data_IF_360989797581
#
_entry.id   IF_360989797581
#
_cell.length_a   1.000
_cell.length_b   1.000
_cell.length_c   1.000
_cell.angle_alpha   90.00
_cell.angle_beta   90.00
_cell.angle_gamma   90.00
#
_symmetry.space_group_name_H-M   'P 1'
#
loop_
_entity.id
_entity.type
_entity.pdbx_description
1 polymer ?
#
# COMPACT_ATOMS: atom_id res chain seq x y z
N UNK A 1 8.38 -8.51 -21.06
CA UNK A 1 9.20 -9.84 -21.90
C UNK A 1 7.97 -10.43 -22.91
N UNK A 2 7.66 -11.78 -23.46
CA UNK A 2 6.61 -11.76 -23.87
C UNK A 2 5.37 -12.36 -22.94
N UNK A 3 4.41 -11.46 -23.38
CA UNK A 3 2.97 -11.62 -22.08
C UNK A 3 2.36 -12.83 -22.80
N UNK A 4 2.25 -13.85 -21.54
CA UNK A 4 1.61 -14.65 -21.94
C UNK A 4 -0.16 -14.42 -21.81
N UNK A 5 -0.28 -12.94 -21.91
CA UNK A 5 -2.13 -12.51 -21.62
C UNK A 5 -3.21 -13.61 -21.95
N UNK A 6 -2.84 -14.09 -23.41
CA UNK A 6 -4.01 -14.89 -23.85
C UNK A 6 -4.22 -16.51 -23.23
N UNK A 7 -2.92 -17.01 -22.66
CA UNK A 7 -3.24 -18.25 -22.04
C UNK A 7 -3.78 -17.86 -20.08
N UNK A 8 -4.20 -16.69 -19.74
CA UNK A 8 -5.00 -16.47 -18.91
C UNK A 8 -6.52 -16.50 -18.57
N UNK A 9 -6.93 -15.76 -20.41
CA UNK A 9 -7.78 -16.00 -20.13
C UNK A 9 -8.87 -17.41 -21.21
N UNK A 10 -8.02 -18.19 -21.73
CA UNK A 10 -8.05 -19.18 -21.91
C UNK A 10 -7.72 -20.24 -21.33
N UNK A 11 -8.45 -21.12 -20.65
CA UNK A 11 -8.00 -22.51 -19.54
C UNK A 11 -7.04 -23.53 -20.16
N UNK A 12 -7.52 -24.33 -21.66
CA UNK A 12 -6.79 -24.66 -22.79
C UNK A 12 -5.14 -24.95 -22.50
N UNK A 13 -5.13 -26.34 -22.43
CA UNK A 13 -4.08 -26.82 -21.69
C UNK A 13 -3.16 -26.45 -19.86
N UNK A 14 -4.36 -25.90 -19.66
CA UNK A 14 -3.99 -25.60 -18.17
C UNK A 14 -3.94 -26.42 -17.31
N UNK A 15 -2.95 -27.24 -16.25
CA UNK A 15 -2.38 -28.22 -15.92
C UNK A 15 -2.34 -28.39 -14.27
N UNK A 16 -2.85 -26.73 -13.55
CA UNK A 16 -2.88 -26.80 -12.24
C UNK A 16 -4.36 -25.92 -11.76
N UNK A 17 -5.09 -26.21 -10.77
CA UNK A 17 -5.90 -25.43 -10.55
C UNK A 17 -5.42 -24.82 -9.11
N UNK A 18 -5.51 -23.69 -9.18
CA UNK A 18 -5.72 -23.00 -7.67
C UNK A 18 -7.04 -22.71 -7.13
N UNK A 19 -7.43 -22.75 -5.79
CA UNK A 19 -8.81 -22.85 -4.96
C UNK A 19 -8.55 -21.78 -4.20
N UNK A 20 -9.89 -20.79 -4.07
CA UNK A 20 -9.59 -19.88 -3.57
C UNK A 20 -11.07 -19.10 -2.98
N UNK A 21 -11.44 -18.64 -1.88
CA UNK A 21 -13.30 -18.73 -1.82
C UNK A 21 -14.14 -19.49 -2.52
N UNK A 22 -14.39 -20.12 -2.56
CA UNK A 22 -14.99 -21.46 -3.81
C UNK A 22 -14.86 -21.21 -5.35
N UNK A 23 -13.70 -19.79 -5.53
CA UNK A 23 -13.58 -19.98 -6.56
C UNK A 23 -12.51 -20.95 -7.51
N UNK A 24 -12.46 -21.00 -9.02
CA UNK A 24 -11.64 -22.06 -9.71
C UNK A 24 -10.72 -21.22 -10.33
N UNK A 25 -9.41 -21.64 -10.55
CA UNK A 25 -8.73 -20.88 -11.40
C UNK A 25 -7.72 -21.81 -11.91
N UNK A 26 -7.91 -21.71 -13.49
CA UNK A 26 -7.11 -22.99 -13.80
C UNK A 26 -6.14 -22.53 -14.46
N UNK A 27 -4.86 -22.75 -14.15
CA UNK A 27 -3.71 -22.03 -14.53
C UNK A 27 -2.70 -22.91 -15.22
N UNK A 28 -1.39 -22.44 -15.45
CA UNK A 28 -0.24 -23.14 -16.40
C UNK A 28 0.85 -23.31 -15.28
N UNK A 29 1.45 -24.53 -14.97
CA UNK A 29 2.47 -24.66 -13.90
C UNK A 29 3.56 -24.17 -14.55
N UNK A 30 4.25 -24.10 -15.97
CA UNK A 30 5.50 -23.50 -16.29
C UNK A 30 5.27 -22.03 -16.54
N UNK A 31 4.10 -21.31 -15.71
CA UNK A 31 4.17 -20.01 -15.86
C UNK A 31 4.19 -19.40 -14.71
N UNK A 32 3.61 -19.84 -13.74
CA UNK A 32 3.37 -19.70 -12.21
C UNK A 32 4.40 -19.71 -11.51
N UNK A 33 4.76 -21.54 -11.75
CA UNK A 33 6.11 -21.83 -10.86
C UNK A 33 7.44 -21.22 -11.61
N UNK A 34 7.79 -20.88 -12.75
CA UNK A 34 8.51 -20.34 -13.04
C UNK A 34 8.51 -18.63 -12.48
N UNK A 35 7.64 -18.26 -11.98
CA UNK A 35 7.52 -17.39 -10.73
C UNK A 35 7.04 -16.73 -9.85
N UNK A 36 6.86 -17.84 -9.07
CA UNK A 36 6.80 -18.08 -8.12
C UNK A 36 7.27 -19.34 -7.55
N UNK A 37 8.47 -19.45 -6.44
CA UNK A 37 9.09 -20.30 -5.78
C UNK A 37 8.10 -20.80 -4.44
N UNK A 38 7.18 -20.54 -4.02
CA UNK A 38 6.40 -21.19 -3.72
C UNK A 38 5.40 -21.92 -3.92
N UNK A 39 5.08 -21.60 -5.13
CA UNK A 39 3.82 -22.45 -6.29
C UNK A 39 4.95 -23.58 -6.91
N UNK A 40 6.16 -23.29 -7.17
CA UNK A 40 7.21 -24.05 -7.36
C UNK A 40 7.47 -25.36 -6.55
N UNK A 41 7.49 -25.14 -5.45
CA UNK A 41 7.53 -26.03 -3.67
C UNK A 41 6.44 -26.55 -4.07
N UNK A 42 5.27 -25.83 -4.20
CA UNK A 42 3.48 -26.81 -3.74
C UNK A 42 3.40 -27.50 -4.63
N UNK A 43 4.40 -27.20 -6.09
CA UNK A 43 4.00 -27.76 -7.15
C UNK A 43 4.89 -29.29 -7.37
N UNK A 44 5.81 -29.20 -6.74
CA UNK A 44 7.37 -30.09 -7.18
C UNK A 44 7.06 -31.20 -5.74
N UNK A 45 6.62 -30.71 -4.36
CA UNK A 45 6.13 -31.43 -2.88
C UNK A 45 6.29 -32.78 -2.86
N UNK A 46 6.37 -33.62 -2.02
CA UNK A 46 5.78 -35.12 -1.59
C UNK A 46 4.29 -34.64 -0.99
N UNK A 47 3.84 -33.84 -0.93
CA UNK A 47 2.71 -33.03 -0.48
C UNK A 47 1.40 -33.54 -0.91
N UNK A 48 0.08 -33.58 -0.79
CA UNK A 48 -1.13 -34.06 -1.00
C UNK A 48 -1.36 -33.36 -2.91
N UNK A 49 -0.88 -32.47 -3.09
CA UNK A 49 -1.21 -31.13 -3.70
C UNK A 49 -0.05 -30.95 -4.92
N UNK A 50 0.65 -31.67 -5.15
CA UNK A 50 1.79 -31.94 -5.92
C UNK A 50 1.56 -33.10 -7.01
N UNK A 51 0.19 -33.77 -6.45
CA UNK A 51 -0.43 -35.40 -6.78
C UNK A 51 -1.92 -34.68 -7.32
N UNK A 52 -2.38 -33.96 -6.39
CA UNK A 52 -3.41 -33.22 -7.13
C UNK A 52 -3.88 -32.09 -7.65
N UNK A 53 -3.11 -31.82 -8.21
CA UNK A 53 -2.34 -30.75 -9.35
C UNK A 53 -3.65 -29.71 -8.89
N UNK A 54 -3.95 -29.14 -7.36
CA UNK A 54 -4.74 -28.71 -6.62
C UNK A 54 -4.28 -27.74 -5.88
N UNK A 55 -3.70 -26.67 -5.98
CA UNK A 55 -3.50 -25.04 -4.57
C UNK A 55 -4.63 -25.13 -3.82
N UNK A 56 -4.82 -25.18 -2.18
CA UNK A 56 -6.08 -24.35 -1.59
C UNK A 56 -5.15 -23.09 -1.17
N UNK A 57 -6.09 -21.93 -1.68
CA UNK A 57 -5.03 -20.71 -1.02
C UNK A 57 -6.21 -20.16 0.05
N UNK A 58 -6.06 -20.21 1.52
CA UNK A 58 -6.79 -19.43 2.51
C UNK A 58 -6.65 -18.29 2.83
N UNK A 59 -5.11 -17.90 2.64
CA UNK A 59 -4.79 -16.41 3.21
C UNK A 59 -5.54 -15.10 3.33
N UNK A 60 -5.62 -15.17 1.44
CA UNK A 60 -6.18 -13.67 0.93
C UNK A 60 -7.02 -14.46 -0.05
N UNK A 61 -7.71 -13.31 -0.29
CA UNK A 61 -9.20 -13.37 -1.66
C UNK A 61 -8.80 -14.22 -2.40
N UNK A 62 -10.10 -14.38 -3.31
CA UNK A 62 -10.04 -14.60 -4.70
C UNK A 62 -9.59 -13.47 -5.27
N UNK A 63 -9.71 -12.59 -5.05
CA UNK A 63 -8.95 -11.01 -6.00
C UNK A 63 -7.75 -10.54 -5.55
N UNK A 64 -7.02 -10.60 -4.84
CA UNK A 64 -5.96 -10.81 -4.58
C UNK A 64 -5.15 -12.16 -5.22
N UNK A 65 -5.63 -12.92 -5.42
CA UNK A 65 -4.99 -14.38 -6.17
C UNK A 65 -5.15 -13.76 -7.51
N UNK A 66 -6.61 -13.50 -7.89
CA UNK A 66 -6.99 -12.72 -9.55
C UNK A 66 -5.62 -11.83 -9.96
N UNK A 67 -5.65 -10.95 -8.76
CA UNK A 67 -4.36 -9.43 -9.54
C UNK A 67 -2.95 -10.15 -9.43
N UNK A 68 -2.77 -11.20 -8.14
CA UNK A 68 -1.47 -12.12 -9.01
C UNK A 68 -1.22 -12.57 -9.93
N UNK A 69 -2.42 -13.21 -10.44
CA UNK A 69 -2.41 -14.27 -12.22
C UNK A 69 -2.30 -13.30 -12.62
N UNK A 70 -2.98 -12.24 -13.02
CA UNK A 70 -3.13 -11.31 -14.01
C UNK A 70 -1.66 -10.74 -14.05
N UNK A 71 -0.84 -10.46 -12.90
CA UNK A 71 0.78 -9.75 -13.04
C UNK A 71 1.56 -10.90 -13.68
N UNK A 72 1.30 -12.16 -13.21
CA UNK A 72 2.13 -13.41 -13.51
C UNK A 72 1.96 -13.98 -15.06
N UNK A 73 1.37 -13.36 -15.49
CA UNK A 73 0.64 -13.66 -17.38
C UNK A 73 0.96 -11.87 -18.10
N UNK A 74 0.49 -10.83 -17.60
CA UNK A 74 0.59 -9.85 -17.95
C UNK A 74 1.66 -8.91 -17.56
N UNK A 75 2.51 -8.83 -16.55
CA UNK A 75 3.41 -8.22 -15.91
C UNK A 75 2.63 -7.19 -15.46
N UNK A 76 1.39 -7.23 -15.32
CA UNK A 76 0.48 -6.09 -14.86
C UNK A 76 -0.81 -6.53 -14.43
N UNK A 77 -1.63 -5.83 -13.08
CA UNK A 77 -2.73 -6.03 -12.56
C UNK A 77 -3.54 -4.94 -12.81
N UNK A 78 -4.64 -5.25 -12.86
CA UNK A 78 -5.38 -3.57 -12.51
C UNK A 78 -6.67 -4.40 -11.08
N UNK A 79 -7.17 -3.05 -10.76
CA UNK A 79 -8.30 -3.22 -9.63
C UNK A 79 -9.75 -3.41 -10.15
N UNK A 80 -10.25 -4.62 -10.66
CA UNK A 80 -11.29 -4.81 -11.08
C UNK A 80 -12.24 -5.63 -9.99
N UNK A 81 -13.80 -5.13 -10.20
CA UNK A 81 -14.65 -6.16 -9.09
C UNK A 81 -15.10 -7.13 -9.92
N UNK A 82 -14.64 -7.30 -11.18
CA UNK A 82 -14.74 -8.81 -11.92
C UNK A 82 -13.63 -9.44 -11.80
N UNK A 83 -13.60 -10.98 -10.94
CA UNK A 83 -12.68 -11.86 -11.49
C UNK A 83 -12.27 -12.47 -12.72
N UNK A 84 -11.10 -12.57 -13.34
CA UNK A 84 -10.31 -12.99 -14.03
C UNK A 84 -10.02 -14.85 -14.60
N UNK A 85 -11.13 -15.23 -14.92
CA UNK A 85 -10.51 -16.79 -15.12
C UNK A 85 -11.05 -17.69 -13.90
N UNK A 86 -12.21 -16.66 -13.10
CA UNK A 86 -12.58 -17.78 -11.98
C UNK A 86 -14.03 -18.55 -12.11
N UNK A 87 -14.15 -20.09 -12.62
CA UNK A 87 -15.24 -20.34 -13.32
C UNK A 87 -15.72 -20.88 -11.36
N UNK A 88 -16.93 -20.31 -11.02
CA UNK A 88 -18.13 -20.59 -9.95
C UNK A 88 -18.43 -22.24 -10.31
N UNK A 89 -18.15 -22.90 -9.52
CA UNK A 89 -18.94 -24.17 -9.71
C UNK A 89 -20.37 -24.27 -10.17
N UNK A 90 -20.30 -24.91 -10.73
CA UNK A 90 -21.78 -24.82 -11.79
C UNK A 90 -22.61 -26.00 -10.20
N UNK A 91 -23.82 -25.48 -9.97
CA UNK A 91 -24.33 -26.72 -8.99
C UNK A 91 -25.11 -27.06 -10.04
N UNK A 92 -24.62 -28.14 -10.52
CA UNK A 92 -25.90 -29.07 -11.57
C UNK A 92 -26.37 -29.64 -10.68
N UNK A 93 -28.06 -29.60 -10.35
CA UNK A 93 -28.70 -30.66 -9.77
C UNK A 93 -29.31 -31.81 -10.44
N UNK A 94 -28.95 -32.45 -9.13
CA UNK A 94 -30.13 -33.76 -9.39
C UNK A 94 -31.20 -33.63 -8.99
N UNK A 95 -31.79 -33.56 -10.20
CA UNK A 95 -33.67 -33.51 -9.95
C UNK A 95 -34.16 -34.72 -10.14
N UNK A 96 -33.91 -35.63 -8.71
CA UNK A 96 -35.31 -36.62 -8.70
C UNK A 96 -36.56 -36.14 -8.62
N UNK A 97 -37.78 -35.81 -9.61
CA UNK A 97 -38.74 -35.57 -9.42
C UNK A 97 -39.58 -37.04 -8.61
N UNK A 98 -40.09 -36.53 -7.17
CA UNK A 98 -41.61 -37.99 -7.25
C UNK A 98 -42.23 -36.90 -5.74
N UNK A 99 -43.68 -36.64 -5.95
CA UNK A 99 -44.48 -35.60 -5.08
C UNK A 99 -44.44 -35.90 -3.75
N UNK A 100 -45.09 -35.33 -3.33
CA UNK A 100 -46.70 -34.61 -3.23
C UNK A 100 -46.80 -32.98 -2.78
N UNK A 101 -47.75 -32.18 -2.77
CA UNK A 101 -48.02 -30.98 -2.28
C UNK A 101 -48.59 -31.47 -1.07
N UNK A 102 -48.57 -29.99 -0.56
CA UNK A 102 -49.46 -29.53 0.83
C UNK A 102 -48.40 -29.89 2.23
N UNK A 103 -47.75 -29.09 2.62
CA UNK A 103 -47.25 -28.66 3.58
C UNK A 103 -46.87 -26.87 3.80
N UNK A 104 -48.25 -25.74 4.05
CA UNK A 104 -47.53 -25.06 4.58
C UNK A 104 -46.22 -24.82 5.34
N UNK A 105 -45.31 -24.20 5.35
CA UNK A 105 -44.25 -23.89 5.46
C UNK A 105 -43.61 -22.27 5.52
N UNK A 106 -44.24 -21.92 6.68
CA UNK A 106 -44.09 -20.25 6.99
C UNK A 106 -42.98 -19.64 6.29
N UNK A 107 -42.93 -18.66 5.52
CA UNK A 107 -41.72 -17.72 5.29
C UNK A 107 -41.23 -16.99 7.23
N UNK A 108 -40.33 -17.54 7.03
CA UNK A 108 -39.11 -17.15 7.94
C UNK A 108 -37.55 -16.93 7.09
N UNK A 109 -37.71 -15.85 6.68
CA UNK A 109 -36.41 -14.73 6.25
C UNK A 109 -35.19 -15.44 6.81
N UNK A 110 -34.79 -16.35 5.68
CA UNK A 110 -33.19 -16.80 6.25
C UNK A 110 -32.20 -16.16 6.02
N UNK A 111 -32.02 -15.35 7.04
CA UNK A 111 -31.15 -14.14 6.85
C UNK A 111 -29.39 -15.09 6.15
N UNK A 112 -29.44 -16.17 6.02
CA UNK A 112 -27.90 -16.42 5.52
C UNK A 112 -27.43 -15.51 4.41
N UNK A 113 -26.09 -14.75 5.00
CA UNK A 113 -25.95 -13.80 4.10
C UNK A 113 -25.03 -14.58 3.14
N UNK A 114 -25.19 -13.56 2.16
CA UNK A 114 -24.37 -13.89 0.78
C UNK A 114 -23.51 -14.26 1.23
N UNK A 115 -23.05 -15.22 0.62
CA UNK A 115 -21.20 -15.84 1.00
C UNK A 115 -20.11 -15.53 -0.02
N UNK A 116 -20.65 -13.88 -0.47
CA UNK A 116 -20.30 -13.40 -1.67
C UNK A 116 -18.76 -12.94 -0.50
N UNK A 117 -17.46 -12.85 -0.62
CA UNK A 117 -16.63 -12.45 -0.02
C UNK A 117 -15.91 -10.98 -0.39
N UNK A 118 -15.92 -10.05 0.53
CA UNK A 118 -15.03 -9.00 0.98
C UNK A 118 -14.97 -8.32 0.27
N UNK A 119 -14.71 -8.40 -0.99
CA UNK A 119 -14.33 -7.59 -1.66
C UNK A 119 -15.31 -6.36 -2.42
N UNK A 120 -16.21 -5.91 -2.58
CA UNK A 120 -17.23 -4.63 -2.77
C UNK A 120 -16.66 -3.20 -1.99
N UNK A 121 -15.79 -3.18 -0.95
CA UNK A 121 -16.14 -2.06 -0.05
C UNK A 121 -14.14 -1.57 -0.14
N UNK A 122 -13.43 -2.34 -0.77
CA UNK A 122 -12.21 -2.33 0.29
C UNK A 122 -11.29 -1.22 -1.17
N UNK A 123 -10.91 0.09 -0.43
CA UNK A 123 -10.23 1.05 -1.12
C UNK A 123 -8.82 0.87 -2.41
N UNK A 124 -9.06 1.37 -3.39
CA UNK A 124 -7.80 0.95 -4.27
C UNK A 124 -6.31 1.23 -3.31
N UNK A 125 -6.10 1.51 -1.99
CA UNK A 125 -5.02 1.32 -1.45
C UNK A 125 -4.91 0.23 -0.74
N UNK A 126 -5.97 -0.32 0.07
CA UNK A 126 -6.11 -1.63 0.74
C UNK A 126 -5.92 -2.21 -0.19
N UNK A 127 -6.49 -2.57 -1.29
CA UNK A 127 -6.05 -3.60 -2.68
C UNK A 127 -4.62 -3.36 -3.10
N UNK A 128 -4.19 -2.61 -3.16
CA UNK A 128 -2.60 -2.38 -3.00
C UNK A 128 -1.55 -3.20 -2.15
N UNK A 129 -2.32 -2.89 -0.84
CA UNK A 129 -1.63 -3.87 0.34
C UNK A 129 -1.74 -5.01 0.17
N UNK A 130 -2.52 -5.29 -0.39
CA UNK A 130 -3.16 -6.80 -0.29
C UNK A 130 -2.32 -7.72 -1.78
N UNK A 131 -2.51 -6.82 -2.43
CA UNK A 131 -1.35 -7.47 -3.56
C UNK A 131 0.47 -7.25 -3.31
N UNK A 132 0.41 -6.34 -2.56
CA UNK A 132 1.72 -6.53 -1.92
C UNK A 132 1.92 -7.70 -1.06
N UNK A 133 0.94 -7.98 -0.07
CA UNK A 133 1.09 -9.28 0.73
C UNK A 133 1.22 -10.31 -0.06
N UNK A 134 -0.07 -10.73 -0.43
CA UNK A 134 0.27 -12.32 -1.65
C UNK A 134 1.25 -12.14 -2.28
N UNK A 135 2.01 -11.22 -2.90
CA UNK A 135 3.44 -11.56 -3.33
C UNK A 135 4.70 -11.22 -2.26
N UNK A 136 4.25 -11.17 -1.30
CA UNK A 136 5.12 -11.38 -0.06
C UNK A 136 5.44 -12.36 -0.46
N UNK A 137 3.88 -13.47 0.11
CA UNK A 137 3.50 -14.60 0.96
C UNK A 137 4.16 -15.78 -0.29
N UNK A 138 3.83 -15.30 -1.78
CA UNK A 138 4.59 -16.33 -2.84
C UNK A 138 5.98 -16.09 -3.34
N UNK A 139 6.53 -15.29 -2.61
CA UNK A 139 7.64 -14.84 -2.99
C UNK A 139 7.72 -14.40 -4.22
N UNK A 140 7.27 -13.10 -4.82
CA UNK A 140 7.42 -12.52 -6.06
C UNK A 140 7.70 -11.40 -5.96
N UNK A 141 8.69 -10.90 -6.11
CA UNK A 141 9.78 -9.76 -5.86
C UNK A 141 8.80 -8.56 -6.58
N UNK A 142 8.67 -9.11 -7.80
CA UNK A 142 8.30 -8.07 -9.33
C UNK A 142 7.18 -7.85 -8.91
N UNK A 143 6.57 -8.16 -8.45
CA UNK A 143 4.42 -8.03 -7.93
C UNK A 143 4.74 -7.00 -6.72
N UNK A 144 5.63 -7.30 -5.83
CA UNK A 144 5.53 -6.42 -4.81
C UNK A 144 6.12 -4.95 -5.10
N UNK A 145 7.16 -5.09 -5.85
CA UNK A 145 7.55 -3.89 -6.59
C UNK A 145 6.78 -2.82 -7.16
N UNK A 146 5.98 -3.63 -8.18
CA UNK A 146 4.86 -3.33 -8.83
C UNK A 146 3.65 -2.49 -8.15
N UNK A 147 2.99 -3.19 -7.00
CA UNK A 147 2.11 -3.22 -6.03
C UNK A 147 2.11 -1.31 -4.96
N UNK A 148 3.87 -1.93 -4.78
CA UNK A 148 4.56 -0.44 -4.33
C UNK A 148 4.30 0.43 -4.98
N UNK A 149 4.64 0.60 -6.03
CA UNK A 149 5.01 1.40 -7.16
C UNK A 149 3.14 2.04 -7.46
N UNK A 150 2.47 1.12 -7.51
CA UNK A 150 0.87 1.67 -7.05
C UNK A 150 0.14 2.13 -6.52
N UNK A 151 0.52 1.89 -5.32
CA UNK A 151 0.44 2.18 -4.35
C UNK A 151 0.96 4.11 -3.86
N UNK A 152 1.94 3.90 -4.41
CA UNK A 152 2.60 5.33 -4.88
C UNK A 152 2.44 5.83 -5.36
N UNK A 153 1.40 6.08 -6.41
CA UNK A 153 0.85 6.14 -7.42
C UNK A 153 -0.21 7.10 -7.43
N UNK A 154 -1.11 6.11 -6.61
CA UNK A 154 -2.13 6.57 -5.78
C UNK A 154 -2.55 7.79 -4.96
N UNK A 155 -1.24 7.81 -4.23
CA UNK A 155 -0.87 8.35 -2.87
C UNK A 155 -0.28 10.04 -3.83
N UNK A 156 0.33 9.88 -5.26
CA UNK A 156 0.51 11.29 -5.15
C UNK A 156 -1.22 11.83 -6.17
N UNK A 157 -2.37 11.28 -6.01
CA UNK A 157 -3.40 11.91 -6.59
C UNK A 157 -4.66 12.70 -5.72
N UNK A 158 -3.69 12.57 -4.72
CA UNK A 158 -4.72 12.71 -3.83
C UNK A 158 -4.06 13.87 -2.11
N UNK A 159 -4.63 15.07 -1.71
CA UNK A 159 -4.46 15.81 -0.97
C UNK A 159 -4.48 15.46 0.21
N UNK A 160 -4.95 14.15 1.01
CA UNK A 160 -4.98 13.79 2.13
C UNK A 160 -5.56 12.70 2.06
N UNK A 161 -5.98 11.54 3.05
CA UNK A 161 -6.76 10.94 3.56
C UNK A 161 -7.27 10.81 4.43
N UNK A 162 -8.88 10.74 4.63
CA UNK A 162 -9.25 10.78 5.88
C UNK A 162 -9.26 9.63 6.88
N UNK A 163 -9.15 10.31 8.35
CA UNK A 163 -8.92 9.29 9.46
C UNK A 163 -9.31 8.13 9.28
N UNK A 164 -10.57 7.63 8.82
CA UNK A 164 -11.09 6.61 9.24
C UNK A 164 -10.16 5.27 7.82
N UNK A 165 -10.41 6.02 6.35
CA UNK A 165 -9.62 5.12 5.47
C UNK A 165 -7.91 5.14 5.94
N UNK A 166 -7.35 6.30 6.81
CA UNK A 166 -6.06 6.02 7.42
C UNK A 166 -6.09 4.64 8.01
N UNK A 167 -7.09 4.15 9.29
CA UNK A 167 -7.20 3.35 9.77
C UNK A 167 -7.79 2.16 9.24
N UNK A 168 -8.09 2.29 8.09
CA UNK A 168 -8.26 0.77 7.59
C UNK A 168 -7.39 0.57 6.68
N UNK A 169 -6.40 1.09 5.58
CA UNK A 169 -4.78 0.91 5.12
C UNK A 169 -4.27 0.66 6.36
N UNK A 170 -4.12 0.97 7.24
CA UNK A 170 -3.15 0.70 8.39
C UNK A 170 -3.61 -0.57 8.88
N UNK A 171 -5.03 -1.09 9.53
CA UNK A 171 -5.52 -1.84 9.85
C UNK A 171 -5.35 -3.45 8.65
N UNK A 172 -5.48 -3.14 7.30
CA UNK A 172 -4.77 -4.07 6.71
C UNK A 172 -3.25 -4.28 6.03
N UNK A 173 -2.49 -3.52 6.57
CA UNK A 173 -1.16 -3.41 5.76
C UNK A 173 -0.69 -4.06 7.23
N UNK A 174 -0.62 -3.45 8.60
CA UNK A 174 -0.08 -4.19 9.94
C UNK A 174 -0.72 -5.68 9.90
N UNK A 175 -1.68 -5.81 9.55
CA UNK A 175 -2.22 -7.63 9.86
C UNK A 175 -1.71 -7.98 8.69
N UNK A 176 -1.59 -7.92 7.21
CA UNK A 176 -1.03 -8.77 6.08
C UNK A 176 0.63 -8.74 5.71
N UNK A 177 0.83 -7.70 6.42
CA UNK A 177 2.54 -7.42 5.67
C UNK A 177 3.65 -7.91 7.11
N UNK A 178 4.52 -8.41 7.20
CA UNK A 178 5.33 -8.49 7.95
C UNK A 178 6.28 -6.79 8.51
N UNK A 179 7.16 -7.26 9.41
CA UNK A 179 8.14 -5.70 9.74
C UNK A 179 8.79 -5.34 8.42
N UNK A 180 9.40 -6.34 7.57
CA UNK A 180 10.22 -5.87 7.04
C UNK A 180 10.07 -5.49 5.80
N UNK A 181 8.14 -5.08 5.14
CA UNK A 181 7.61 -4.41 4.57
C UNK A 181 7.93 -2.86 5.15
N UNK A 182 8.86 -2.22 5.35
CA UNK A 182 9.70 -1.27 5.75
C UNK A 182 9.06 -0.36 4.80
N UNK A 183 8.93 -0.24 3.17
CA UNK A 183 9.50 1.10 2.32
C UNK A 183 7.57 1.12 1.73
N UNK A 184 6.83 0.04 2.21
CA UNK A 184 5.58 -0.17 2.08
C UNK A 184 4.71 0.81 3.47
N UNK A 185 4.73 0.44 4.76
CA UNK A 185 4.83 1.22 6.08
C UNK A 185 5.21 2.57 6.19
N UNK A 186 6.59 2.71 5.17
CA UNK A 186 6.94 4.24 5.07
C UNK A 186 6.43 5.35 4.45
N UNK A 187 5.24 4.45 3.48
CA UNK A 187 4.16 5.57 2.45
C UNK A 187 3.55 5.43 2.95
N UNK A 188 2.68 4.19 4.03
CA UNK A 188 1.71 4.96 4.88
C UNK A 188 2.32 5.97 6.01
N UNK A 189 3.27 6.39 6.68
CA UNK A 189 3.67 6.93 7.80
C UNK A 189 3.40 8.26 7.26
N UNK A 190 4.57 8.60 5.88
CA UNK A 190 4.61 9.43 5.44
C UNK A 190 3.57 10.45 5.13
N UNK A 191 2.46 9.45 4.91
CA UNK A 191 1.00 10.11 4.64
C UNK A 191 0.41 10.23 5.56
N UNK A 192 0.44 9.76 6.86
CA UNK A 192 -0.24 10.10 8.31
C UNK A 192 0.49 11.05 8.84
N UNK A 193 1.67 11.54 8.66
CA UNK A 193 2.52 12.83 8.79
C UNK A 193 2.12 13.96 8.31
N UNK A 194 1.77 14.09 6.92
CA UNK A 194 2.38 15.22 5.96
C UNK A 194 0.36 15.82 5.66
N UNK A 195 -0.40 14.83 6.34
CA UNK A 195 -1.96 15.14 5.81
C UNK A 195 -2.58 15.94 7.32
N UNK A 196 -2.77 16.77 7.80
CA UNK A 196 -3.33 17.40 9.17
C UNK A 196 -4.80 17.20 9.11
N UNK A 197 -5.38 16.54 8.41
CA UNK A 197 -6.29 16.27 7.81
C UNK A 197 -7.16 15.10 8.92
N UNK A 198 -5.93 14.20 9.25
CA UNK A 198 -6.68 13.03 10.79
C UNK A 198 -6.10 13.93 11.63
N UNK A 199 -7.16 14.62 12.16
CA UNK A 199 -7.31 15.04 13.77
C UNK A 199 -7.21 14.03 14.35
N UNK A 200 -5.77 13.27 14.64
CA UNK A 200 -5.69 12.11 15.51
C UNK A 200 -5.87 12.63 16.59
N UNK A 201 -6.37 13.34 17.62
CA UNK A 201 -6.78 14.18 18.74
C UNK A 201 -8.09 13.82 18.71
N UNK A 202 -9.12 13.05 18.12
CA UNK A 202 -10.09 12.13 18.19
C UNK A 202 -10.78 11.21 18.90
N UNK A 203 -11.68 11.42 19.98
CA UNK A 203 -11.87 9.92 20.95
C UNK A 203 -12.33 8.91 20.59
N UNK A 204 -12.87 9.01 19.36
CA UNK A 204 -13.40 7.90 18.58
C UNK A 204 -12.34 7.49 17.22
N UNK A 205 -11.73 7.99 17.30
CA UNK A 205 -10.33 7.63 16.31
C UNK A 205 -9.56 7.13 17.16
N UNK A 206 -9.33 7.42 18.67
CA UNK A 206 -8.20 6.64 19.50
C UNK A 206 -8.80 5.18 20.22
N UNK A 207 -10.06 5.13 20.07
CA UNK A 207 -10.96 4.02 20.51
C UNK A 207 -10.45 2.95 19.54
N UNK A 208 -10.84 3.31 18.71
CA UNK A 208 -10.01 2.39 17.50
C UNK A 208 -8.88 1.71 16.98
N UNK A 209 -7.96 2.41 17.84
CA UNK A 209 -6.52 2.50 18.27
C UNK A 209 -6.01 1.62 19.23
N UNK A 210 -7.06 1.61 20.56
CA UNK A 210 -7.13 0.81 21.37
C UNK A 210 -7.69 -0.10 21.22
N UNK A 211 -8.60 -0.49 20.35
CA UNK A 211 -9.06 -1.51 20.44
C UNK A 211 -8.65 -2.72 19.98
N UNK A 212 -7.43 -2.16 19.22
CA UNK A 212 -7.01 -2.94 17.91
C UNK A 212 -5.41 -3.24 18.06
N UNK A 213 -4.78 -4.36 18.14
CA UNK A 213 -3.19 -4.84 18.53
C UNK A 213 -2.70 -4.01 17.61
N UNK A 214 -2.93 -4.24 15.79
CA UNK A 214 -1.79 -3.88 14.59
C UNK A 214 -2.43 -2.13 14.94
N UNK A 215 -2.88 -1.74 15.35
CA UNK A 215 -3.16 -0.02 15.14
C UNK A 215 -2.38 0.23 16.23
N UNK A 216 -2.10 -0.44 17.48
CA UNK A 216 -1.27 -0.18 18.54
C UNK A 216 0.63 0.13 17.79
N UNK A 217 0.42 -1.16 16.53
CA UNK A 217 2.12 -1.08 16.46
C UNK A 217 2.20 -0.10 15.06
N UNK A 218 0.92 0.22 14.26
CA UNK A 218 0.76 1.44 13.58
C UNK A 218 1.21 2.61 14.37
N UNK A 219 0.44 2.56 15.74
CA UNK A 219 0.91 4.22 16.00
C UNK A 219 2.30 4.22 16.78
N UNK A 220 2.60 2.81 17.85
CA UNK A 220 4.22 3.40 18.13
C UNK A 220 5.05 3.60 16.63
N UNK A 221 5.25 2.85 15.41
CA UNK A 221 5.76 3.46 14.67
C UNK A 221 5.84 5.07 13.79
N UNK A 222 4.27 5.24 13.94
CA UNK A 222 4.30 6.58 13.97
C UNK A 222 4.72 7.68 14.22
N UNK A 223 4.20 7.26 15.91
CA UNK A 223 5.23 8.77 16.99
C UNK A 223 6.63 8.22 16.79
N UNK A 224 6.99 7.10 16.40
CA UNK A 224 8.94 7.12 16.24
C UNK A 224 9.20 7.86 14.82
N UNK A 225 8.35 7.69 13.59
CA UNK A 225 8.39 8.48 12.62
C UNK A 225 8.97 10.00 12.82
N UNK A 226 7.53 9.75 13.67
CA UNK A 226 7.02 11.74 13.92
C UNK A 226 8.16 12.26 14.72
N UNK A 227 8.48 11.75 15.36
CA UNK A 227 9.34 11.99 16.78
C UNK A 227 10.94 12.02 15.36
N UNK A 228 11.65 11.50 14.36
CA UNK A 228 12.16 11.24 13.92
C UNK A 228 12.81 12.52 12.69
N UNK A 229 11.22 12.64 12.51
CA UNK A 229 10.69 14.33 11.43
C UNK A 229 11.02 15.12 12.22
N UNK A 230 10.76 15.71 13.40
CA UNK A 230 10.61 16.70 14.07
C UNK A 230 12.40 16.86 14.43
N UNK A 231 13.04 15.63 14.70
CA UNK A 231 14.51 15.75 15.29
C UNK A 231 15.04 16.23 14.19
N UNK A 232 14.88 16.04 12.89
CA UNK A 232 15.30 16.39 11.32
C UNK A 232 15.04 17.70 11.00
N UNK A 233 13.65 18.03 11.02
CA UNK A 233 13.31 19.52 11.11
C UNK A 233 13.94 20.65 12.15
N UNK A 234 14.18 20.54 13.58
CA UNK A 234 14.94 20.83 14.25
C UNK A 234 16.29 20.66 14.15
N UNK A 235 17.30 20.05 13.34
CA UNK A 235 18.39 20.08 13.40
C UNK A 235 18.97 21.14 11.87
N UNK A 236 17.82 21.17 11.13
CA UNK A 236 17.59 22.04 9.70
C UNK A 236 17.63 23.07 10.35
N UNK A 237 16.89 23.45 11.57
CA UNK A 237 16.34 24.90 11.62
C UNK A 237 17.37 25.31 11.98
N UNK A 238 18.29 24.84 13.28
CA UNK A 238 19.63 24.79 13.78
C UNK A 238 20.36 25.25 13.05
N UNK A 239 20.75 24.77 11.79
CA UNK A 239 21.94 24.90 10.88
C UNK A 239 21.64 25.94 10.00
N UNK A 240 20.30 26.57 9.84
CA UNK A 240 19.85 27.48 8.98
C UNK A 240 20.20 28.89 9.90
N UNK A 241 19.69 28.94 11.13
CA UNK A 241 19.79 29.85 12.07
C UNK A 241 21.42 30.06 12.72
N UNK A 242 21.93 29.29 12.71
CA UNK A 242 23.06 29.49 12.85
C UNK A 242 24.48 30.23 11.45
N UNK A 243 23.59 29.51 10.01
CA UNK A 243 23.74 30.78 9.04
C UNK A 243 23.42 31.83 8.80
N UNK A 244 21.75 31.98 9.08
CA UNK A 244 21.46 33.10 9.25
C UNK A 244 22.51 34.40 9.96
N UNK A 245 22.79 33.58 11.65
CA UNK A 245 23.41 34.70 12.54
C UNK A 245 24.68 35.12 11.87
N UNK A 246 25.52 33.99 11.04
CA UNK A 246 26.76 34.36 10.64
C UNK A 246 26.66 35.54 9.81
N UNK A 247 25.65 35.58 8.57
CA UNK A 247 25.52 36.29 7.28
C UNK A 247 25.41 37.95 8.30
N UNK A 248 24.72 37.67 9.24
CA UNK A 248 24.00 38.95 9.76
C UNK A 248 25.13 39.55 10.78
N UNK A 249 26.14 38.89 10.98
CA UNK A 249 27.71 39.39 11.74
C UNK A 249 28.69 39.86 10.61
N UNK A 250 28.70 39.07 9.25
CA UNK A 250 29.24 39.50 8.19
C UNK A 250 28.86 40.97 7.35
N UNK A 251 27.09 41.09 7.11
CA UNK A 251 26.62 42.21 7.37
C UNK A 251 26.93 43.28 8.18
N UNK A 252 26.96 43.23 9.41
CA UNK A 252 27.17 43.72 10.22
C UNK A 252 28.57 44.87 9.85
N UNK A 253 29.55 43.89 9.87
CA UNK A 253 31.21 44.12 9.58
C UNK A 253 31.25 45.31 8.59
N UNK A 254 31.05 44.46 7.12
CA UNK A 254 30.73 45.10 6.12
C UNK A 254 29.85 46.38 6.61
N UNK A 255 29.31 47.08 6.52
CA UNK A 255 28.19 48.11 7.15
C UNK A 255 28.86 49.11 7.92
N UNK A 256 29.62 48.62 9.04
CA UNK A 256 30.82 49.17 10.31
C UNK A 256 31.97 49.84 8.86
N UNK A 257 32.65 48.82 8.48
CA UNK A 257 33.81 49.17 7.51
C UNK A 257 33.06 50.19 5.93
N UNK A 258 32.18 50.00 5.48
CA UNK A 258 31.74 50.76 4.73
C UNK A 258 31.34 52.46 5.25
N UNK A 259 30.67 52.25 6.90
CA UNK A 259 30.81 54.09 7.55
C UNK A 259 31.89 54.39 7.71
N UNK A 260 32.80 53.40 7.77
CA UNK A 260 34.09 54.31 8.08
C UNK A 260 34.73 55.04 7.32
N UNK A 261 35.07 54.34 6.09
CA UNK A 261 35.36 54.53 4.43
C UNK A 261 34.57 55.75 4.18
N UNK A 262 33.19 56.18 4.69
CA UNK A 262 32.33 57.17 3.91
C UNK A 262 32.98 58.29 4.74
N UNK A 263 33.24 57.87 6.11
CA UNK A 263 33.83 59.09 7.18
C UNK A 263 34.98 59.69 6.27
N UNK A 264 36.05 59.08 6.22
CA UNK A 264 37.59 59.44 5.47
C UNK A 264 37.21 59.93 4.04
N UNK A 265 36.27 59.69 3.37
CA UNK A 265 36.14 60.34 1.73
C UNK A 265 35.70 61.67 2.41
N UNK A 266 34.85 61.61 3.56
CA UNK A 266 34.33 63.00 3.82
C UNK A 266 35.57 64.05 4.07
N UNK A 267 35.82 63.51 5.25
CA UNK A 267 36.80 64.47 5.53
C UNK A 267 38.04 64.96 4.38
N UNK A 268 38.30 63.71 3.59
CA UNK A 268 38.79 64.22 2.01
C UNK A 268 38.48 64.87 1.18
N UNK A 269 37.06 65.13 1.01
CA UNK A 269 36.49 66.09 0.46
C UNK A 269 36.18 67.49 1.13
N UNK A 270 36.39 67.34 2.38
CA UNK A 270 36.50 68.70 3.22
C UNK A 270 37.96 69.51 2.79
N UNK A 271 38.90 68.16 3.15
CA UNK A 271 40.28 69.11 2.79
C UNK A 271 40.64 69.67 1.25
N UNK A 272 40.29 68.75 0.60
CA UNK A 272 40.27 69.40 -1.20
C UNK A 272 39.60 70.79 -1.26
N UNK A 273 37.82 70.87 -0.51
CA UNK A 273 37.32 72.03 -0.45
C UNK A 273 38.18 73.06 -0.30
N UNK A 274 38.74 72.92 1.42
CA UNK A 274 39.55 74.07 1.78
C UNK A 274 40.37 74.32 1.40
N UNK A 275 41.56 73.36 0.19
CA UNK A 275 42.56 73.61 -0.22
C UNK A 275 42.26 74.74 -1.85
N UNK A 276 41.20 74.17 -2.25
CA UNK A 276 40.91 75.07 -3.62
C UNK A 276 40.36 76.24 -3.53
N UNK A 277 39.67 77.11 -2.02
CA UNK A 277 39.32 78.39 -1.58
C UNK A 277 40.75 79.41 -1.31
#
# INVERSE_FOLDING_TARGET
>A
MATFSRLLDDPKYSDLEIVCDGHVFRVHRNVVCSQSRVLERECDGNFQEANSRRIEHTVFDAYAVDRMLQFLYREDYVLSTELVGAAVPDQTCQTTNDAPPDAERNMEIDDRGSADGLCMDLSPFSCHVYVYAIADYYEIPALQALALQKFAWERSKIEGVSPLELLQIASVMYTNTNSDASRLRGQLLSMAYEHPGASFNNEHFLSHIQQRPELQAFCADLLAHSAQKFQAKRSELRTLNRQLNNDLTAAQDKAKKLKSDLKKADARVSDLKARNR
#
